data_IF_301197490295
#
_entry.id   IF_301197490295
#
_cell.length_a   1.000
_cell.length_b   1.000
_cell.length_c   1.000
_cell.angle_alpha   90.00
_cell.angle_beta   90.00
_cell.angle_gamma   90.00
#
_symmetry.space_group_name_H-M   'P 1'
#
loop_
_entity.id
_entity.type
_entity.pdbx_description
1 polymer ?
#
# COMPACT_ATOMS: atom_id res chain seq x y z
N UNK A 1 -6.03 16.76 -10.99
CA UNK A 1 -7.15 16.59 -10.07
C UNK A 1 -6.50 15.83 -8.90
N UNK A 2 -5.99 16.20 -7.81
CA UNK A 2 -5.92 15.74 -6.39
C UNK A 2 -7.12 14.59 -6.40
N UNK A 3 -6.70 12.83 -6.01
CA UNK A 3 -7.59 12.28 -5.62
C UNK A 3 -8.07 12.69 -3.81
N UNK A 4 -9.32 13.70 -4.10
CA UNK A 4 -9.42 13.99 -2.37
C UNK A 4 -10.35 12.87 -2.02
N UNK A 5 -10.95 12.39 -2.47
CA UNK A 5 -12.19 11.34 -2.57
C UNK A 5 -11.97 9.72 -2.49
N UNK A 6 -10.43 9.04 -3.00
CA UNK A 6 -10.43 8.35 -2.77
C UNK A 6 -9.94 7.44 -1.59
N UNK A 7 -9.49 8.23 -0.66
CA UNK A 7 -9.13 7.84 1.07
C UNK A 7 -10.76 7.50 1.39
N UNK A 8 -11.91 7.46 1.02
CA UNK A 8 -12.85 7.27 1.89
C UNK A 8 -13.92 6.38 1.50
N UNK A 9 -13.83 5.33 1.06
CA UNK A 9 -14.71 4.71 0.10
C UNK A 9 -14.67 3.18 0.66
N UNK A 10 -13.86 3.16 1.62
CA UNK A 10 -13.90 1.57 2.42
C UNK A 10 -14.71 2.22 4.25
N UNK A 11 -15.63 1.37 4.05
CA UNK A 11 -16.48 1.02 5.48
C UNK A 11 -15.21 1.24 6.35
N UNK A 12 -15.44 1.88 7.59
CA UNK A 12 -14.70 2.31 8.84
C UNK A 12 -14.43 1.04 9.30
N UNK A 13 -13.50 0.03 9.27
CA UNK A 13 -13.39 -1.64 9.64
C UNK A 13 -13.19 -1.05 10.95
N UNK A 14 -13.53 -1.53 12.01
CA UNK A 14 -13.20 -0.76 13.68
C UNK A 14 -12.37 -2.20 14.24
N UNK A 15 -11.64 -2.58 14.17
CA UNK A 15 -11.06 -3.69 15.59
C UNK A 15 -12.10 -3.79 16.96
N UNK A 16 -12.42 -5.01 16.54
CA UNK A 16 -13.28 -5.03 18.24
C UNK A 16 -12.43 -4.82 19.23
N UNK A 17 -13.22 -4.29 20.30
CA UNK A 17 -12.29 -3.35 21.74
C UNK A 17 -11.71 -4.36 22.00
N UNK A 18 -10.66 -3.79 22.39
CA UNK A 18 -9.49 -4.85 23.53
C UNK A 18 -8.68 -5.31 22.38
N UNK A 19 -8.81 -5.84 20.84
CA UNK A 19 -7.93 -6.33 19.93
C UNK A 19 -6.56 -5.81 19.89
N UNK A 20 -6.55 -4.30 19.81
CA UNK A 20 -5.79 -3.62 19.32
C UNK A 20 -4.46 -3.70 20.68
N UNK A 21 -4.72 -3.92 21.54
CA UNK A 21 -4.20 -4.24 23.14
C UNK A 21 -3.59 -5.42 23.27
N UNK A 22 -4.43 -6.24 22.58
CA UNK A 22 -3.57 -7.76 22.23
C UNK A 22 -2.81 -7.97 21.63
N UNK A 23 -2.65 -7.21 20.13
CA UNK A 23 -2.24 -7.05 19.56
C UNK A 23 -0.64 -6.25 19.93
N UNK A 24 -0.60 -5.46 20.47
CA UNK A 24 0.42 -4.96 20.93
C UNK A 24 1.22 -5.61 22.08
N UNK A 25 0.00 -6.83 23.71
CA UNK A 25 1.17 -7.40 23.88
C UNK A 25 1.53 -8.46 23.29
N UNK A 26 1.41 -8.75 22.17
CA UNK A 26 2.50 -9.65 21.74
C UNK A 26 4.03 -9.34 21.44
N UNK A 27 3.76 -7.71 20.63
CA UNK A 27 5.42 -7.19 20.74
C UNK A 27 5.84 -6.73 21.80
N UNK A 28 5.30 -6.45 22.51
CA UNK A 28 5.76 -5.50 23.29
C UNK A 28 4.96 -6.03 25.02
N UNK A 29 5.10 -7.22 25.62
CA UNK A 29 4.29 -8.27 26.61
C UNK A 29 4.33 -7.11 27.98
N UNK A 30 5.52 -6.26 28.22
CA UNK A 30 5.84 -5.61 29.49
C UNK A 30 5.18 -4.04 28.80
N UNK A 31 4.78 -3.54 28.31
CA UNK A 31 4.89 -2.14 27.86
C UNK A 31 2.84 -2.23 27.92
N UNK A 32 2.49 -0.81 29.20
CA UNK A 32 1.05 -0.59 28.75
C UNK A 32 0.83 0.42 27.73
N UNK A 33 -0.33 -0.05 27.31
CA UNK A 33 -1.10 0.74 25.48
C UNK A 33 -2.06 2.08 26.73
N UNK A 34 -1.03 3.23 26.44
CA UNK A 34 -1.17 4.46 26.97
C UNK A 34 -3.10 4.74 26.29
N UNK A 35 -2.68 4.92 24.78
CA UNK A 35 -3.67 5.39 23.68
C UNK A 35 -3.52 4.38 22.65
N UNK A 36 -4.64 4.74 21.97
CA UNK A 36 -4.81 3.88 20.22
C UNK A 36 -6.02 4.84 19.80
N UNK A 37 -5.48 5.55 18.61
CA UNK A 37 -6.65 6.51 17.50
C UNK A 37 -6.50 5.58 16.52
N UNK A 38 -7.16 5.75 15.71
CA UNK A 38 -7.34 5.06 14.06
C UNK A 38 -6.76 6.83 13.50
N UNK A 39 -5.61 6.65 13.06
CA UNK A 39 -5.63 7.84 11.78
C UNK A 39 -6.45 7.44 10.65
N UNK A 40 -6.69 8.95 10.16
CA UNK A 40 -7.00 8.65 8.59
C UNK A 40 -6.13 8.87 7.84
N UNK A 41 -6.13 7.83 6.56
CA UNK A 41 -4.73 7.62 5.35
C UNK A 41 -5.07 6.46 5.22
N UNK A 42 -4.84 5.65 3.81
CA UNK A 42 -4.97 4.51 3.46
C UNK A 42 -6.21 4.11 3.04
N UNK A 43 -5.90 3.33 1.56
CA UNK A 43 -7.14 2.53 1.21
C UNK A 43 -7.38 1.29 1.67
N UNK A 44 -6.06 0.56 2.18
CA UNK A 44 -6.13 -0.71 1.81
C UNK A 44 -5.82 -1.59 3.49
N UNK A 45 -5.44 -0.54 4.23
CA UNK A 45 -4.97 -1.24 5.75
C UNK A 45 -5.61 -0.28 6.81
N UNK A 46 -5.93 -1.22 8.13
CA UNK A 46 -6.38 0.16 9.16
C UNK A 46 -5.32 0.58 10.00
N UNK A 47 -4.71 1.79 9.79
CA UNK A 47 -3.85 2.30 10.13
C UNK A 47 -3.80 2.71 12.25
N UNK A 48 -3.60 2.55 12.91
CA UNK A 48 -3.87 2.95 14.37
C UNK A 48 -2.63 3.40 14.98
N UNK A 49 -2.64 4.67 15.48
CA UNK A 49 -1.42 5.20 16.11
C UNK A 49 -1.55 4.83 17.68
N UNK A 50 -0.23 4.33 18.19
CA UNK A 50 -0.76 3.77 19.42
C UNK A 50 0.59 4.45 20.38
N UNK A 51 0.45 4.78 21.73
CA UNK A 51 1.47 5.15 22.72
C UNK A 51 1.53 3.90 23.72
N UNK A 52 3.21 3.93 24.23
CA UNK A 52 3.08 2.89 24.70
C UNK A 52 3.82 4.14 26.41
N UNK A 53 3.60 3.04 27.42
CA UNK A 53 4.14 4.18 28.54
C UNK A 53 5.68 4.32 28.43
N UNK A 54 6.53 3.08 28.39
CA UNK A 54 7.68 3.40 28.12
C UNK A 54 8.29 4.26 26.55
N UNK A 55 7.41 4.41 25.59
CA UNK A 55 8.25 4.74 24.56
C UNK A 55 7.90 6.19 24.49
N UNK A 56 9.12 6.75 24.31
CA UNK A 56 9.00 8.54 24.23
C UNK A 56 8.11 8.95 22.95
N UNK A 57 7.95 7.76 21.83
CA UNK A 57 7.55 8.45 20.67
C UNK A 57 6.04 7.42 20.12
N UNK A 58 5.14 7.74 19.47
CA UNK A 58 4.24 7.09 19.01
C UNK A 58 4.71 5.86 18.17
N UNK A 59 3.75 5.37 18.17
CA UNK A 59 3.90 3.84 17.12
C UNK A 59 2.93 3.67 16.33
N UNK A 60 2.93 3.38 14.84
CA UNK A 60 1.89 2.53 14.12
C UNK A 60 1.54 1.45 14.57
N UNK A 61 0.36 0.78 14.95
CA UNK A 61 -0.14 -0.23 14.93
C UNK A 61 -1.14 -0.59 13.41
N UNK A 62 -0.12 -1.48 12.58
CA UNK A 62 -1.22 -1.74 10.95
C UNK A 62 -1.82 -3.10 10.96
N UNK A 63 -3.02 -2.76 10.43
CA UNK A 63 -3.61 -4.22 10.48
C UNK A 63 -4.05 -4.41 8.95
N UNK A 64 -3.32 -5.21 7.83
CA UNK A 64 -3.31 -5.65 6.89
C UNK A 64 -4.80 -6.24 6.79
N UNK A 65 -5.80 -5.94 5.77
CA UNK A 65 -7.25 -6.40 5.53
C UNK A 65 -7.18 -6.92 4.27
N UNK A 66 -6.70 -6.61 3.32
CA UNK A 66 -6.57 -7.50 1.88
C UNK A 66 -5.99 -8.16 1.61
N UNK A 67 -4.51 -8.05 1.88
CA UNK A 67 -3.69 -8.88 1.55
C UNK A 67 -2.44 -9.52 2.67
N UNK A 68 -2.57 -10.62 3.14
CA UNK A 68 -2.03 -10.84 4.92
C UNK A 68 -0.37 -10.88 4.41
N UNK A 69 0.22 -11.15 2.71
CA UNK A 69 1.41 -11.55 3.06
C UNK A 69 2.31 -9.95 2.08
N UNK A 70 1.07 -8.61 2.41
CA UNK A 70 1.72 -7.58 2.18
C UNK A 70 2.95 -7.02 3.22
N UNK A 71 2.67 -7.81 4.49
CA UNK A 71 3.62 -7.31 5.82
C UNK A 71 4.93 -7.58 5.20
N UNK A 72 5.18 -9.08 5.22
CA UNK A 72 6.19 -9.45 4.94
C UNK A 72 7.01 -8.84 4.16
N UNK A 73 6.16 -8.38 2.73
CA UNK A 73 7.22 -8.02 0.97
C UNK A 73 7.32 -6.46 1.80
N UNK A 74 6.41 -5.63 2.64
CA UNK A 74 7.06 -3.99 2.83
C UNK A 74 7.97 -4.52 3.78
N UNK A 75 8.31 -5.31 4.86
CA UNK A 75 9.46 -5.55 5.50
C UNK A 75 10.79 -5.91 4.38
N UNK A 76 10.63 -6.67 3.99
CA UNK A 76 11.84 -7.35 2.94
C UNK A 76 12.17 -6.02 2.03
N UNK A 77 11.38 -5.15 1.46
CA UNK A 77 11.26 -4.34 0.78
C UNK A 77 12.17 -2.71 1.55
N UNK A 78 11.51 -2.67 2.84
CA UNK A 78 12.19 -2.22 3.26
C UNK A 78 13.70 -1.92 3.83
N UNK A 79 13.95 -3.49 4.40
CA UNK A 79 15.05 -3.71 4.11
C UNK A 79 16.50 -4.12 3.01
N UNK A 80 15.68 -3.92 2.12
CA UNK A 80 16.13 -3.81 0.78
C UNK A 80 16.62 -2.61 0.31
N UNK A 81 16.10 -1.42 1.01
CA UNK A 81 16.18 -0.02 0.45
C UNK A 81 16.44 0.97 1.23
N UNK A 82 17.08 -0.07 2.12
CA UNK A 82 17.76 0.30 3.43
C UNK A 82 19.28 1.25 3.74
N UNK A 83 19.17 2.45 3.92
CA UNK A 83 20.51 2.55 3.54
C UNK A 83 20.61 3.91 2.39
N UNK A 84 19.72 3.59 1.22
CA UNK A 84 19.77 4.26 -0.26
C UNK A 84 18.08 5.21 -0.10
N UNK A 85 17.27 4.92 0.82
CA UNK A 85 16.05 5.32 1.04
C UNK A 85 15.59 6.07 2.31
N UNK A 86 14.72 6.68 2.47
CA UNK A 86 14.12 7.15 4.01
C UNK A 86 13.22 6.11 3.84
N UNK A 87 12.99 4.77 4.51
CA UNK A 87 12.08 3.67 4.48
C UNK A 87 11.99 2.89 5.98
N UNK A 88 10.84 2.64 6.12
CA UNK A 88 10.32 2.33 7.22
C UNK A 88 10.60 0.92 7.57
N UNK A 89 11.13 0.32 9.03
CA UNK A 89 11.46 -0.91 9.02
C UNK A 89 10.10 -1.24 10.06
N UNK A 90 9.42 -2.16 9.81
CA UNK A 90 8.22 -2.96 11.03
C UNK A 90 9.83 -3.35 12.23
N UNK A 91 8.74 -2.43 13.38
CA UNK A 91 9.89 -3.08 14.36
C UNK A 91 9.21 -4.72 15.04
N UNK A 92 7.92 -5.31 14.43
CA UNK A 92 7.25 -6.04 14.56
C UNK A 92 5.98 -6.76 13.52
N UNK A 93 6.31 -7.63 13.37
CA UNK A 93 5.09 -8.24 12.52
C UNK A 93 4.65 -9.90 12.91
N UNK A 94 3.52 -9.75 13.30
CA UNK A 94 2.75 -10.80 13.74
C UNK A 94 1.18 -11.26 13.07
N UNK A 95 0.39 -12.27 13.78
CA UNK A 95 -0.66 -12.56 13.62
C UNK A 95 -1.25 -12.75 14.46
N UNK A 96 -3.05 -12.32 14.68
CA UNK A 96 -3.22 -12.93 15.99
C UNK A 96 -4.84 -12.56 15.50
N UNK A 97 -5.66 -13.37 16.20
CA UNK A 97 -7.14 -14.01 15.78
C UNK A 97 -7.28 -12.72 14.20
N UNK A 98 -6.99 -13.98 13.36
CA UNK A 98 -7.17 -14.23 11.77
C UNK A 98 -6.93 -13.12 11.00
N UNK A 99 -6.09 -11.83 11.96
CA UNK A 99 -5.18 -10.55 11.64
C UNK A 99 -3.74 -10.59 11.46
N UNK A 100 -3.32 -10.51 10.33
CA UNK A 100 -1.84 -9.68 9.83
C UNK A 100 -1.83 -8.85 10.35
N UNK A 101 -0.80 -7.95 10.94
CA UNK A 101 -0.63 -6.69 11.41
C UNK A 101 1.00 -6.52 11.52
N UNK A 102 1.39 -5.36 11.53
CA UNK A 102 2.74 -5.02 11.83
C UNK A 102 2.87 -3.70 12.99
N UNK A 103 3.89 -3.51 13.52
CA UNK A 103 4.39 -2.12 14.30
C UNK A 103 5.47 -1.35 13.62
N UNK A 104 5.15 -0.51 13.67
CA UNK A 104 6.30 0.44 12.77
C UNK A 104 6.21 1.86 13.78
N UNK A 105 7.44 2.75 13.06
CA UNK A 105 7.50 3.97 13.53
C UNK A 105 6.69 5.00 12.77
N UNK A 106 6.21 6.24 14.15
CA UNK A 106 5.32 7.02 13.64
C UNK A 106 6.56 7.54 13.00
N UNK A 107 6.14 8.31 11.81
CA UNK A 107 6.72 9.49 11.22
C UNK A 107 6.15 10.97 11.39
N UNK A 108 6.91 11.69 12.22
CA UNK A 108 6.24 12.85 12.69
C UNK A 108 5.86 13.59 11.69
N UNK A 109 5.05 14.34 10.82
CA UNK A 109 5.15 15.17 9.73
C UNK A 109 3.89 15.72 9.36
N UNK A 110 3.38 16.45 8.16
CA UNK A 110 2.25 16.50 7.19
C UNK A 110 2.78 15.83 5.65
N UNK A 111 1.33 15.55 5.42
CA UNK A 111 1.54 14.92 4.05
C UNK A 111 2.16 15.45 3.04
N UNK A 112 2.47 15.55 1.93
CA UNK A 112 2.95 16.46 1.01
C UNK A 112 1.88 16.59 0.47
N UNK A 113 0.56 16.22 0.36
CA UNK A 113 -0.31 16.50 -0.28
C UNK A 113 -1.20 17.82 0.64
N UNK A 114 -0.94 17.25 1.81
CA UNK A 114 -1.53 18.57 2.86
C UNK A 114 -0.67 19.92 2.77
N UNK A 115 0.90 19.38 2.35
CA UNK A 115 1.34 20.76 2.37
C UNK A 115 1.46 21.39 0.93
N UNK A 116 0.78 21.11 -0.30
CA UNK A 116 0.88 21.19 -1.25
C UNK A 116 -0.78 22.00 -1.18
N UNK A 117 -1.55 21.05 -0.56
CA UNK A 117 -2.91 21.87 -0.44
C UNK A 117 -2.88 22.94 0.28
N UNK A 118 -2.12 23.31 1.60
CA UNK A 118 -2.16 24.09 2.45
C UNK A 118 -1.99 25.50 2.27
N UNK A 119 -2.24 26.23 3.02
CA UNK A 119 -1.83 27.63 2.90
C UNK A 119 -0.61 27.79 3.69
N UNK A 120 0.60 26.87 3.98
CA UNK A 120 1.57 26.84 4.77
C UNK A 120 2.79 27.39 3.34
N UNK A 121 3.48 28.52 3.20
CA UNK A 121 4.15 29.07 2.19
C UNK A 121 5.67 27.91 2.51
N UNK A 122 6.03 27.51 1.27
CA UNK A 122 6.71 26.46 1.14
C UNK A 122 7.51 26.60 -0.46
N UNK A 123 9.24 26.36 -0.64
CA UNK A 123 9.84 26.05 -1.93
C UNK A 123 9.04 25.19 -2.85
N UNK A 124 8.32 25.15 -3.29
CA UNK A 124 7.81 24.31 -4.27
C UNK A 124 8.65 23.72 -5.07
N UNK A 125 9.75 24.14 -5.66
CA UNK A 125 10.75 24.27 -6.52
C UNK A 125 11.91 23.06 -5.67
N UNK A 126 12.25 23.38 -4.60
CA UNK A 126 13.12 22.46 -3.49
C UNK A 126 12.70 20.88 -3.60
N UNK A 127 11.15 20.81 -2.69
CA UNK A 127 10.10 19.65 -2.45
C UNK A 127 10.12 18.82 -3.55
N UNK A 128 10.55 19.37 -4.75
CA UNK A 128 9.96 18.60 -6.11
C UNK A 128 10.94 17.86 -6.46
N UNK A 129 12.35 18.73 -5.84
CA UNK A 129 13.89 18.13 -6.71
C UNK A 129 14.15 17.13 -5.90
N UNK A 130 13.69 17.21 -4.70
CA UNK A 130 14.10 16.13 -3.70
C UNK A 130 13.06 14.95 -4.01
N UNK A 131 11.71 15.04 -3.88
CA UNK A 131 11.09 14.02 -4.97
C UNK A 131 11.75 13.31 -5.93
N UNK A 132 12.12 13.62 -6.75
CA UNK A 132 12.82 13.52 -7.69
C UNK A 132 14.10 13.11 -7.50
N UNK A 133 14.97 13.15 -6.61
CA UNK A 133 15.92 12.76 -6.01
C UNK A 133 15.67 11.38 -5.87
N UNK A 134 14.61 10.93 -4.64
CA UNK A 134 14.23 9.85 -4.40
C UNK A 134 14.09 8.90 -5.16
N UNK A 135 13.13 9.45 -5.97
CA UNK A 135 12.30 8.78 -7.64
C UNK A 135 13.04 7.64 -8.42
N UNK A 136 14.52 8.94 -8.43
CA UNK A 136 15.31 8.21 -9.07
C UNK A 136 15.97 7.22 -8.48
N UNK A 137 16.67 7.09 -7.19
CA UNK A 137 17.08 6.05 -6.44
C UNK A 137 16.21 5.07 -6.41
N UNK A 138 15.18 5.05 -6.30
CA UNK A 138 13.60 3.89 -6.50
C UNK A 138 14.31 3.26 -7.76
N UNK A 139 13.82 4.28 -8.96
CA UNK A 139 13.79 3.29 -10.40
C UNK A 139 15.67 2.94 -10.90
N UNK A 140 16.10 3.50 -10.14
CA UNK A 140 17.96 2.86 -10.26
C UNK A 140 18.03 1.23 -9.89
N UNK A 141 17.06 0.98 -8.62
CA UNK A 141 16.80 -0.45 -8.69
C UNK A 141 16.12 -1.39 -9.59
N UNK A 142 17.11 -2.20 -10.46
CA UNK A 142 16.76 -2.84 -11.41
C UNK A 142 16.45 -4.25 -11.21
N UNK A 143 15.43 -5.33 -11.86
CA UNK A 143 15.39 -6.70 -11.67
C UNK A 143 15.52 -7.21 -13.26
N UNK A 144 15.73 -8.78 -13.44
CA UNK A 144 16.17 -9.01 -14.04
C UNK A 144 14.90 -9.39 -14.89
N UNK A 145 13.47 -9.40 -14.45
CA UNK A 145 11.90 -9.79 -15.28
C UNK A 145 11.40 -8.99 -14.82
N UNK A 146 10.52 -8.59 -15.44
CA UNK A 146 9.14 -7.96 -14.95
C UNK A 146 7.69 -8.82 -14.57
N UNK A 147 7.27 -8.33 -13.48
CA UNK A 147 6.57 -9.21 -12.66
C UNK A 147 5.74 -8.52 -11.13
N UNK A 148 5.11 -9.73 -10.55
CA UNK A 148 4.40 -9.11 -9.00
C UNK A 148 5.68 -9.67 -7.58
N UNK A 149 6.17 -9.12 -6.31
CA UNK A 149 6.88 -9.27 -5.63
C UNK A 149 5.93 -10.43 -4.98
N UNK A 150 6.34 -11.93 -4.99
CA UNK A 150 6.33 -12.89 -3.74
C UNK A 150 6.18 -12.66 -2.22
N UNK A 151 5.80 -12.85 -1.74
CA UNK A 151 6.41 -12.91 -0.20
C UNK A 151 7.75 -12.97 0.16
N UNK A 152 8.46 -13.38 -0.70
CA UNK A 152 9.81 -13.46 -0.52
C UNK A 152 11.19 -12.67 -1.71
N UNK A 153 10.15 -11.50 -2.51
CA UNK A 153 10.19 -10.59 -3.04
C UNK A 153 11.30 -11.53 -4.29
N UNK A 154 10.85 -12.39 -4.81
CA UNK A 154 10.99 -13.02 -5.79
C UNK A 154 10.18 -12.28 -6.42
N UNK A 155 10.71 -12.16 -8.08
CA UNK A 155 9.27 -11.38 -9.04
C UNK A 155 8.90 -13.28 -9.60
N UNK A 156 7.71 -12.58 -9.44
CA UNK A 156 6.67 -13.90 -10.30
C UNK A 156 6.09 -13.10 -11.64
N UNK A 157 6.69 -13.72 -12.57
CA UNK A 157 6.12 -13.27 -13.86
C UNK A 157 4.76 -13.81 -14.31
N UNK A 158 4.43 -12.39 -14.76
CA UNK A 158 2.78 -12.79 -15.17
C UNK A 158 2.81 -12.44 -16.77
N UNK A 159 1.82 -12.99 -17.43
CA UNK A 159 1.56 -13.44 -18.55
C UNK A 159 1.02 -12.52 -19.24
N UNK A 160 0.76 -11.68 -20.51
CA UNK A 160 -0.19 -10.83 -21.08
C UNK A 160 -1.61 -11.38 -21.11
N UNK A 161 -2.05 -13.22 -20.70
CA UNK A 161 -2.98 -13.43 -20.67
C UNK A 161 -3.71 -13.43 -19.51
N UNK A 162 -3.27 -13.11 -17.83
CA UNK A 162 -3.48 -13.42 -17.11
C UNK A 162 -3.63 -11.51 -16.64
N UNK A 163 -3.51 -10.48 -17.41
CA UNK A 163 -4.11 -9.25 -17.57
C UNK A 163 -5.95 -9.50 -18.28
N UNK A 164 -5.57 -10.06 -19.61
CA UNK A 164 -7.09 -10.44 -19.83
C UNK A 164 -7.57 -11.43 -18.89
N UNK A 165 -7.14 -12.43 -18.22
CA UNK A 165 -8.20 -13.22 -17.45
C UNK A 165 -8.91 -12.29 -16.64
N UNK A 166 -7.79 -11.62 -15.88
CA UNK A 166 -8.06 -10.56 -14.87
C UNK A 166 -9.13 -8.96 -15.21
N UNK A 167 -9.13 -8.68 -16.02
CA UNK A 167 -9.98 -8.14 -16.75
C UNK A 167 -11.86 -8.67 -17.10
N UNK A 168 -11.25 -9.49 -17.61
CA UNK A 168 -12.29 -10.57 -17.75
C UNK A 168 -13.47 -11.43 -16.39
N UNK A 169 -12.35 -11.59 -15.75
CA UNK A 169 -12.85 -11.83 -14.17
C UNK A 169 -13.54 -10.78 -13.14
N UNK A 170 -12.77 -9.25 -13.45
CA UNK A 170 -13.67 -8.20 -12.99
C UNK A 170 -15.27 -7.93 -13.14
N UNK A 171 -15.26 -8.40 -14.57
CA UNK A 171 -16.83 -8.26 -15.20
C UNK A 171 -17.95 -9.07 -14.70
N UNK A 172 -17.30 -10.31 -13.38
CA UNK A 172 -18.27 -10.94 -12.76
C UNK A 172 -17.93 -10.85 -11.60
N UNK A 173 -17.67 -10.19 -11.05
CA UNK A 173 -17.51 -9.11 -9.63
C UNK A 173 -19.23 -8.68 -9.39
N UNK A 174 -19.62 -9.01 -8.26
CA UNK A 174 -21.10 -8.50 -7.64
C UNK A 174 -21.09 -6.77 -7.87
N UNK A 175 -20.46 -5.87 -7.61
CA UNK A 175 -20.30 -5.04 -7.69
C UNK A 175 -21.20 -4.37 -8.94
N UNK A 176 -20.39 -4.95 -10.32
CA UNK A 176 -20.30 -4.65 -11.73
C UNK A 176 -21.30 -5.56 -12.39
N UNK A 177 -21.73 -6.96 -11.38
CA UNK A 177 -23.03 -7.13 -12.15
C UNK A 177 -24.42 -6.49 -11.49
N UNK A 178 -23.93 -6.10 -10.41
CA UNK A 178 -25.70 -5.00 -10.02
C UNK A 178 -25.24 -3.43 -10.47
N UNK A 179 -24.56 -2.81 -11.25
CA UNK A 179 -24.50 -1.54 -11.99
C UNK A 179 -24.52 -1.57 -13.34
N UNK A 180 -24.24 -2.93 -14.09
CA UNK A 180 -23.73 -2.69 -15.20
C UNK A 180 -24.91 -3.67 -15.99
N UNK A 181 -25.31 -3.11 -17.01
CA UNK A 181 -26.32 -4.53 -18.00
C UNK A 181 -25.65 -5.50 -18.59
N UNK A 182 -25.91 -6.99 -18.88
CA UNK A 182 -26.00 -8.06 -19.24
C UNK A 182 -25.20 -7.38 -20.50
N UNK A 183 -26.09 -6.43 -21.34
CA UNK A 183 -25.81 -6.00 -22.47
C UNK A 183 -24.28 -5.56 -22.96
N UNK A 184 -23.95 -4.33 -22.25
CA UNK A 184 -23.08 -3.52 -21.58
C UNK A 184 -21.53 -4.62 -21.26
N UNK A 185 -21.95 -5.55 -20.50
CA UNK A 185 -20.59 -6.10 -20.34
C UNK A 185 -20.36 -7.24 -21.42
N UNK A 186 -21.61 -7.83 -22.11
CA UNK A 186 -21.15 -8.20 -23.15
C UNK A 186 -20.27 -7.64 -24.46
N UNK A 187 -20.38 -6.60 -24.43
CA UNK A 187 -19.80 -5.46 -25.36
C UNK A 187 -18.35 -5.33 -24.47
N UNK A 188 -18.04 -5.29 -23.12
CA UNK A 188 -16.55 -4.78 -22.78
C UNK A 188 -16.09 -6.13 -22.47
N UNK A 189 -16.08 -7.61 -23.00
CA UNK A 189 -16.09 -8.92 -22.95
C UNK A 189 -15.57 -8.72 -24.49
N UNK A 190 -16.43 -8.26 -25.23
CA UNK A 190 -16.16 -8.63 -26.99
C UNK A 190 -14.55 -7.36 -27.40
N UNK A 191 -14.60 -6.79 -26.46
CA UNK A 191 -13.70 -5.48 -26.84
C UNK A 191 -12.37 -5.30 -26.09
N UNK A 192 -12.19 -6.56 -25.09
CA UNK A 192 -11.32 -6.73 -24.43
C UNK A 192 -10.66 -8.04 -25.33
N UNK A 193 -11.71 -8.74 -25.67
CA UNK A 193 -11.48 -9.53 -26.38
C UNK A 193 -10.33 -9.38 -28.15
N UNK A 194 -10.82 -8.62 -28.54
CA UNK A 194 -10.41 -8.15 -29.78
C UNK A 194 -9.20 -7.29 -29.61
N UNK A 195 -9.18 -6.37 -28.41
CA UNK A 195 -7.53 -6.03 -28.27
C UNK A 195 -6.50 -6.97 -27.29
N UNK A 196 -6.64 -7.85 -27.20
CA UNK A 196 -6.24 -8.99 -26.40
C UNK A 196 -4.44 -8.92 -26.45
N UNK A 197 -4.21 -8.89 -27.95
CA UNK A 197 -3.29 -9.36 -28.54
C UNK A 197 -2.57 -7.85 -28.45
N UNK A 198 -3.23 -6.76 -28.47
CA UNK A 198 -2.55 -5.29 -27.71
C UNK A 198 -2.26 -4.79 -26.49
N UNK A 199 -2.45 -6.06 -25.25
CA UNK A 199 -2.01 -5.83 -24.43
C UNK A 199 -0.04 -5.97 -24.23
N UNK A 200 0.28 -4.84 -24.01
CA UNK A 200 1.51 -5.12 -23.98
C UNK A 200 1.93 -5.80 -22.86
N UNK A 201 2.41 -6.79 -23.29
CA UNK A 201 3.71 -7.54 -21.95
C UNK A 201 4.10 -6.38 -21.68
N UNK A 202 4.21 -6.01 -20.32
CA UNK A 202 5.22 -4.40 -19.41
C UNK A 202 6.61 -5.23 -20.24
N UNK A 203 7.37 -5.14 -20.88
CA UNK A 203 8.67 -4.93 -21.28
C UNK A 203 9.07 -3.62 -20.61
N UNK A 204 9.39 -3.52 -19.54
CA UNK A 204 9.99 -1.88 -19.18
C UNK A 204 11.24 -1.89 -20.00
N UNK A 205 10.94 -1.19 -21.21
CA UNK A 205 12.18 -0.50 -22.44
C UNK A 205 12.79 0.63 -21.64
N UNK A 206 13.78 0.60 -21.65
CA UNK A 206 14.87 1.37 -21.11
C UNK A 206 15.13 2.29 -22.20
N UNK A 207 13.99 2.88 -22.22
CA UNK A 207 14.03 4.73 -22.92
C UNK A 207 13.97 5.39 -21.84
N UNK A 208 15.41 6.35 -21.03
CA UNK A 208 15.35 7.25 -20.30
C UNK A 208 15.07 8.14 -21.62
N UNK A 209 13.38 8.76 -20.83
CA UNK A 209 13.45 10.60 -21.58
C UNK A 209 14.18 11.64 -20.73
N UNK A 210 15.17 11.92 -21.00
CA UNK A 210 15.53 13.40 -19.29
C UNK A 210 14.37 14.32 -19.85
#
# INVERSE_FOLDING_TARGET
MFKVDWEKTSVTYQLPEGMAEKMVRLAYPDETLISSEVIAGGCANLNIKIQLENQNKPLILRVYLRDKDSADREQKLSALLKGHLPVLLARYIGEFEGHHFAITEFISGISLRDLLLGAVTHDLSSIMHEVGLILSKITAHEFSEAGFFDKELEVVPYESSDVIKFAQGCLNDKTVLSVLDPSVIAEIKKAIEQHASSVPTIVIYNEVCV
#
